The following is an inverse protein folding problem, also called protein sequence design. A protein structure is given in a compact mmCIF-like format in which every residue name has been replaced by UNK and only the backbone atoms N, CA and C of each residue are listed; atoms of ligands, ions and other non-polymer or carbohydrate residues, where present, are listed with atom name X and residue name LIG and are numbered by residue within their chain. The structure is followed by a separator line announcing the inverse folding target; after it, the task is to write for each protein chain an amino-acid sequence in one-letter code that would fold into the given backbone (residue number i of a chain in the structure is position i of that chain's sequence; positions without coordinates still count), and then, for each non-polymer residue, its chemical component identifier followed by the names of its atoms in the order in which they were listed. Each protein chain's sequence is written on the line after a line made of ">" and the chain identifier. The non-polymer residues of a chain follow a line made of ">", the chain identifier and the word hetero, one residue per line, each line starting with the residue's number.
data_IF_863249079765
#
_entry.id   IF_863249079765
#
_cell.length_a   1.000
_cell.length_b   1.000
_cell.length_c   1.000
_cell.angle_alpha   90.00
_cell.angle_beta   90.00
_cell.angle_gamma   90.00
#
_symmetry.space_group_name_H-M   'P 1'
#
loop_
_entity.id
_entity.type
_entity.pdbx_description
1 polymer ?
#
# COMPACT_ATOMS: atom_id res chain seq x y z
N UNK A 1 -27.34 33.94 -29.08
CA UNK A 1 -26.08 34.11 -29.62
C UNK A 1 -25.13 33.28 -28.80
N UNK A 2 -24.22 32.55 -30.11
CA UNK A 2 -23.51 30.92 -30.35
C UNK A 2 -22.50 31.24 -29.26
N UNK A 3 -22.24 30.30 -28.57
CA UNK A 3 -20.98 29.83 -28.42
C UNK A 3 -20.83 28.22 -28.39
N UNK A 4 -20.35 28.01 -29.67
CA UNK A 4 -19.51 26.65 -30.52
C UNK A 4 -18.23 26.64 -29.54
N UNK A 5 -18.45 25.97 -28.18
CA UNK A 5 -17.21 25.16 -27.63
C UNK A 5 -16.33 24.10 -29.29
N UNK A 6 -14.96 24.59 -29.05
CA UNK A 6 -14.51 23.80 -30.04
C UNK A 6 -13.87 22.41 -30.20
N UNK A 7 -13.50 21.70 -31.25
CA UNK A 7 -13.39 20.19 -30.67
C UNK A 7 -11.90 20.13 -30.17
N UNK A 8 -11.60 19.80 -29.12
CA UNK A 8 -10.49 19.47 -28.97
C UNK A 8 -9.88 18.17 -29.65
N UNK A 9 -9.89 17.97 -30.92
CA UNK A 9 -8.79 17.23 -31.50
C UNK A 9 -7.29 17.40 -31.35
N UNK A 10 -7.08 17.13 -30.09
CA UNK A 10 -5.64 16.43 -30.53
C UNK A 10 -4.51 16.59 -31.37
N UNK A 11 -3.56 17.29 -32.07
CA UNK A 11 -3.32 16.69 -33.14
C UNK A 11 -2.16 15.71 -32.98
N UNK A 12 -2.72 14.46 -32.09
CA UNK A 12 -2.30 13.10 -31.79
C UNK A 12 -1.74 12.16 -33.55
N UNK A 13 -0.89 11.22 -33.29
CA UNK A 13 -1.34 10.25 -34.17
C UNK A 13 -2.76 9.49 -34.20
N UNK A 14 -2.60 9.10 -35.29
CA UNK A 14 -3.89 8.23 -35.84
C UNK A 14 -4.15 6.95 -34.51
N UNK A 15 -2.64 6.13 -34.18
CA UNK A 15 -2.63 5.26 -33.06
C UNK A 15 -2.92 5.90 -31.55
N UNK A 16 -2.61 7.32 -31.16
CA UNK A 16 -3.09 7.54 -30.15
C UNK A 16 -4.67 7.90 -29.83
N UNK A 17 -5.31 8.73 -30.78
CA UNK A 17 -6.42 8.81 -31.23
C UNK A 17 -7.43 7.52 -31.17
N UNK A 18 -6.84 6.53 -31.60
CA UNK A 18 -7.71 5.02 -31.34
C UNK A 18 -7.52 4.46 -30.45
N UNK A 19 -6.28 4.87 -29.64
CA UNK A 19 -6.48 4.35 -28.01
C UNK A 19 -7.66 5.13 -27.17
N UNK A 20 -7.24 6.11 -27.27
CA UNK A 20 -8.55 7.26 -26.47
C UNK A 20 -9.85 6.29 -26.90
N UNK A 21 -10.16 6.56 -28.12
CA UNK A 21 -11.81 6.24 -28.47
C UNK A 21 -11.41 4.44 -28.22
N UNK A 22 -10.67 3.50 -27.72
CA UNK A 22 -10.71 1.98 -27.37
C UNK A 22 -10.66 2.28 -25.92
N UNK A 23 -10.05 3.01 -25.48
CA UNK A 23 -10.38 2.93 -23.84
C UNK A 23 -11.64 3.96 -23.36
N UNK A 24 -12.03 4.89 -24.30
CA UNK A 24 -13.62 5.42 -23.51
C UNK A 24 -14.50 4.43 -24.01
N UNK A 25 -14.60 3.22 -24.90
CA UNK A 25 -15.69 2.90 -25.59
C UNK A 25 -15.79 1.20 -24.43
N UNK A 26 -14.65 1.20 -23.81
CA UNK A 26 -14.39 0.04 -22.69
C UNK A 26 -15.24 0.32 -21.81
N UNK A 27 -15.49 1.78 -21.07
CA UNK A 27 -16.42 2.45 -20.15
C UNK A 27 -17.93 2.92 -20.43
N UNK A 28 -18.23 2.37 -21.83
CA UNK A 28 -19.56 3.03 -22.32
C UNK A 28 -19.59 4.24 -22.41
N UNK A 29 -19.68 4.44 -24.12
CA UNK A 29 -19.98 5.74 -24.82
C UNK A 29 -21.32 5.94 -24.51
N UNK A 30 -21.66 7.34 -24.21
CA UNK A 30 -22.81 8.17 -24.37
C UNK A 30 -23.29 8.15 -25.66
N UNK A 31 -24.47 8.84 -26.10
CA UNK A 31 -24.57 8.68 -27.45
C UNK A 31 -24.31 10.01 -28.01
N UNK A 32 -23.90 10.93 -27.89
CA UNK A 32 -23.24 12.04 -28.30
C UNK A 32 -22.10 11.76 -28.99
N UNK A 33 -21.28 10.62 -27.84
CA UNK A 33 -19.72 10.29 -28.07
C UNK A 33 -19.66 9.28 -29.75
N UNK A 34 -20.82 8.68 -29.38
CA UNK A 34 -20.73 7.43 -30.30
C UNK A 34 -21.05 8.06 -31.72
N UNK A 35 -21.62 9.35 -32.07
CA UNK A 35 -21.73 9.94 -32.95
C UNK A 35 -20.46 10.79 -33.35
N UNK A 36 -19.91 11.06 -32.12
CA UNK A 36 -18.32 11.24 -32.75
C UNK A 36 -17.55 10.30 -33.13
N UNK A 37 -16.99 9.29 -32.48
CA UNK A 37 -16.60 8.41 -32.77
C UNK A 37 -16.80 7.82 -33.92
N UNK A 38 -18.31 7.69 -34.14
CA UNK A 38 -18.37 7.66 -35.97
C UNK A 38 -17.94 8.65 -36.89
N UNK A 39 -17.76 9.74 -36.52
CA UNK A 39 -17.49 10.75 -37.33
C UNK A 39 -15.89 10.91 -37.32
N UNK A 40 -15.25 10.48 -36.22
CA UNK A 40 -14.02 10.57 -36.72
C UNK A 40 -13.34 8.89 -37.14
N UNK A 41 -14.00 7.79 -37.29
CA UNK A 41 -13.88 6.73 -38.26
C UNK A 41 -14.21 7.08 -39.42
N UNK A 42 -14.95 7.91 -39.79
CA UNK A 42 -15.55 8.47 -40.94
C UNK A 42 -14.42 9.41 -41.69
N UNK A 43 -13.68 10.01 -40.70
CA UNK A 43 -12.71 11.43 -41.34
C UNK A 43 -11.27 10.79 -42.49
N UNK A 44 -11.01 10.08 -41.75
CA UNK A 44 -9.56 9.29 -42.21
C UNK A 44 -9.84 7.89 -42.75
N UNK A 45 -9.22 7.41 -43.31
CA UNK A 45 -9.10 5.81 -43.55
C UNK A 45 -8.25 5.69 -42.90
N UNK A 46 -7.09 6.32 -42.10
CA UNK A 46 -5.60 6.23 -41.39
C UNK A 46 -6.40 5.79 -39.73
N UNK A 47 -7.36 6.44 -39.70
CA UNK A 47 -8.20 6.33 -38.22
C UNK A 47 -8.66 4.97 -37.80
N UNK A 48 -9.46 4.96 -39.33
CA UNK A 48 -9.99 3.30 -39.49
C UNK A 48 -8.89 1.81 -39.29
N UNK A 49 -7.80 2.54 -40.03
CA UNK A 49 -6.64 1.56 -39.71
C UNK A 49 -6.02 1.35 -38.01
N UNK A 50 -5.55 2.35 -37.56
CA UNK A 50 -5.48 2.34 -36.18
C UNK A 50 -6.54 2.13 -35.08
N UNK A 51 -7.45 2.12 -35.35
CA UNK A 51 -8.60 1.70 -34.65
C UNK A 51 -9.01 -0.07 -34.67
N UNK A 52 -8.53 -0.23 -36.23
CA UNK A 52 -8.72 -1.92 -36.20
C UNK A 52 -7.48 -2.71 -35.70
N UNK A 53 -6.16 -2.49 -35.74
CA UNK A 53 -5.00 -2.62 -35.05
C UNK A 53 -5.37 -2.83 -33.34
N UNK A 54 -6.10 -1.83 -32.74
CA UNK A 54 -5.91 -1.89 -31.36
C UNK A 54 -6.97 -3.16 -31.17
N UNK A 55 -7.94 -3.04 -31.91
CA UNK A 55 -9.12 -3.84 -31.72
C UNK A 55 -8.72 -5.26 -31.67
N UNK A 56 -7.71 -5.47 -32.90
CA UNK A 56 -7.51 -7.06 -33.10
C UNK A 56 -6.23 -7.41 -31.94
N UNK A 57 -5.63 -6.73 -31.52
CA UNK A 57 -4.21 -6.51 -30.35
C UNK A 57 -4.81 -7.07 -29.22
N UNK A 58 -6.32 -6.41 -29.03
CA UNK A 58 -6.65 -7.07 -27.66
C UNK A 58 -8.19 -7.95 -27.67
N UNK A 59 -8.08 -8.42 -29.09
CA UNK A 59 -8.70 -10.00 -29.37
C UNK A 59 -7.82 -10.72 -29.16
N UNK A 60 -6.43 -10.73 -29.08
CA UNK A 60 -5.73 -11.63 -29.30
C UNK A 60 -5.36 -11.65 -27.80
N UNK A 61 -5.67 -11.01 -27.04
CA UNK A 61 -5.47 -11.29 -25.68
C UNK A 61 -6.60 -11.77 -24.82
N UNK A 62 -7.62 -11.41 -25.15
CA UNK A 62 -8.85 -12.08 -24.80
C UNK A 62 -8.88 -13.97 -25.44
N UNK A 63 -8.42 -14.29 -26.50
CA UNK A 63 -8.27 -15.83 -27.05
C UNK A 63 -7.57 -16.21 -26.50
N UNK A 64 -6.23 -15.88 -25.84
CA UNK A 64 -5.45 -16.73 -24.74
C UNK A 64 -5.49 -18.13 -24.73
N UNK A 65 -4.92 -18.86 -25.03
CA UNK A 65 -5.61 -20.41 -24.54
C UNK A 65 -5.37 -20.97 -23.53
N UNK A 66 -6.26 -21.98 -22.72
CA UNK A 66 -6.32 -21.83 -21.60
C UNK A 66 -5.34 -22.72 -21.38
N UNK A 67 -4.65 -23.73 -21.65
CA UNK A 67 -3.68 -24.30 -21.83
C UNK A 67 -2.70 -23.60 -21.67
N UNK A 68 -2.25 -22.36 -22.08
CA UNK A 68 -0.94 -21.73 -22.14
C UNK A 68 -0.87 -20.74 -20.66
N UNK A 69 -2.44 -20.31 -20.34
CA UNK A 69 -2.73 -20.31 -18.94
C UNK A 69 -2.30 -20.92 -17.85
N UNK A 70 -2.64 -22.49 -17.81
CA UNK A 70 -2.22 -23.27 -17.32
C UNK A 70 -1.09 -23.77 -16.95
N UNK A 71 -0.29 -23.70 -18.19
CA UNK A 71 1.40 -23.72 -18.10
C UNK A 71 2.02 -22.52 -17.44
N UNK A 72 1.72 -21.63 -17.72
CA UNK A 72 2.17 -20.34 -17.19
C UNK A 72 1.70 -20.37 -15.73
N UNK A 73 0.69 -21.23 -14.92
CA UNK A 73 0.40 -21.07 -13.63
C UNK A 73 1.25 -22.05 -12.74
N UNK A 74 1.36 -23.24 -13.97
CA UNK A 74 2.35 -24.22 -13.39
C UNK A 74 3.32 -24.67 -12.96
N UNK A 75 4.24 -23.25 -14.01
CA UNK A 75 5.83 -22.90 -13.95
C UNK A 75 5.68 -22.35 -12.44
N UNK A 76 4.93 -21.14 -12.27
CA UNK A 76 5.05 -19.93 -10.87
C UNK A 76 4.80 -20.58 -9.81
N UNK A 77 4.09 -22.06 -9.74
CA UNK A 77 3.47 -22.99 -8.40
C UNK A 77 4.72 -23.73 -8.63
N UNK A 78 5.90 -24.39 -9.44
CA UNK A 78 6.75 -25.20 -9.14
C UNK A 78 8.00 -23.83 -8.95
N UNK A 79 8.14 -22.98 -9.40
CA UNK A 79 9.21 -21.70 -8.54
C UNK A 79 8.40 -21.16 -7.32
N UNK A 80 7.83 -21.27 -6.82
CA UNK A 80 7.22 -20.94 -5.67
C UNK A 80 7.73 -22.04 -4.38
N UNK A 81 7.74 -23.48 -5.08
CA UNK A 81 7.99 -24.44 -4.40
C UNK A 81 9.16 -24.64 -4.23
N UNK A 82 10.03 -24.44 -4.89
CA UNK A 82 11.44 -24.09 -4.95
C UNK A 82 12.58 -23.46 -4.11
N UNK A 83 11.40 -22.07 -4.05
CA UNK A 83 12.02 -21.03 -3.28
C UNK A 83 11.64 -21.54 -1.67
N UNK A 84 10.30 -22.13 -1.16
CA UNK A 84 9.90 -22.19 0.04
C UNK A 84 10.78 -23.90 0.61
N UNK A 85 11.41 -24.50 -0.53
CA UNK A 85 12.32 -25.28 -0.10
C UNK A 85 13.59 -24.93 0.41
N UNK A 86 14.21 -23.72 -0.54
CA UNK A 86 15.77 -23.06 0.18
C UNK A 86 15.54 -22.27 1.70
N UNK A 87 14.37 -22.16 1.91
CA UNK A 87 14.07 -21.29 2.89
C UNK A 87 14.22 -22.72 4.57
N UNK A 88 14.02 -23.74 4.23
CA UNK A 88 13.82 -24.76 4.96
C UNK A 88 15.35 -24.91 5.37
N UNK A 89 16.40 -25.38 4.32
CA UNK A 89 18.03 -25.21 4.51
C UNK A 89 18.22 -24.23 4.86
N UNK A 90 18.00 -23.18 4.64
CA UNK A 90 19.26 -21.82 5.18
C UNK A 90 18.80 -21.63 6.81
N UNK A 91 17.64 -22.18 7.88
CA UNK A 91 17.78 -22.04 9.01
C UNK A 91 18.42 -22.60 10.23
N UNK A 92 19.51 -22.02 11.22
CA UNK A 92 20.32 -22.33 11.54
C UNK A 92 19.86 -23.84 12.73
N UNK A 93 20.39 -24.99 12.62
CA UNK A 93 20.17 -25.77 13.42
C UNK A 93 19.95 -25.36 14.99
N UNK A 94 18.82 -25.72 15.77
CA UNK A 94 18.89 -25.13 17.21
C UNK A 94 18.95 -26.18 17.60
N UNK A 95 19.90 -26.60 18.32
CA UNK A 95 20.24 -27.91 19.34
C UNK A 95 19.26 -28.42 20.14
N UNK A 96 18.36 -29.35 20.16
CA UNK A 96 17.32 -29.65 20.43
C UNK A 96 17.89 -30.35 21.81
N UNK A 97 17.68 -29.41 23.11
CA UNK A 97 18.25 -30.21 24.57
C UNK A 97 17.16 -30.93 24.48
N UNK A 98 17.34 -32.46 24.35
CA UNK A 98 16.62 -32.92 24.62
C UNK A 98 16.69 -33.50 26.43
N UNK A 99 16.09 -32.75 27.40
CA UNK A 99 16.33 -33.18 28.40
C UNK A 99 14.58 -32.64 28.94
N UNK A 100 13.68 -33.86 29.21
CA UNK A 100 12.07 -32.94 29.32
C UNK A 100 11.51 -34.04 29.22
N UNK A 101 11.33 -35.21 29.09
CA UNK A 101 10.56 -36.31 29.44
C UNK A 101 11.18 -37.43 30.32
N UNK A 102 11.20 -36.82 31.56
CA UNK A 102 10.95 -37.64 33.03
C UNK A 102 10.50 -36.57 33.76
N UNK A 103 9.19 -36.50 34.17
CA UNK A 103 8.58 -35.63 36.10
C UNK A 103 7.51 -35.31 35.60
N UNK A 104 6.39 -35.84 34.60
CA UNK A 104 5.23 -35.55 34.68
C UNK A 104 4.49 -36.56 35.13
N UNK A 105 4.85 -37.73 35.15
CA UNK A 105 4.35 -38.93 35.90
C UNK A 105 3.92 -38.59 37.56
N UNK A 106 4.86 -37.74 38.13
CA UNK A 106 5.13 -37.36 39.94
C UNK A 106 3.70 -36.79 40.26
N UNK A 107 3.19 -35.87 39.02
CA UNK A 107 2.30 -35.15 39.98
C UNK A 107 1.24 -35.42 39.14
N UNK A 108 0.29 -36.45 38.80
CA UNK A 108 -0.55 -37.26 38.58
C UNK A 108 -1.12 -38.43 39.48
N UNK A 109 0.06 -38.66 41.00
CA UNK A 109 -0.47 -39.46 42.21
C UNK A 109 -1.13 -39.03 42.87
N UNK A 110 -1.27 -37.49 43.19
CA UNK A 110 -1.62 -36.65 44.61
C UNK A 110 -2.81 -36.42 44.35
N UNK A 111 -3.58 -36.40 43.06
CA UNK A 111 -5.65 -35.94 42.98
C UNK A 111 -6.62 -37.24 43.14
N UNK A 112 -5.75 -38.74 42.59
CA UNK A 112 -6.69 -39.80 42.87
C UNK A 112 -5.83 -40.68 44.24
N UNK A 113 -5.40 -40.16 45.00
CA UNK A 113 -4.92 -40.96 46.01
C UNK A 113 -5.38 -41.43 47.76
N UNK A 114 -6.76 -41.64 47.75
CA UNK A 114 -7.89 -41.34 48.65
C UNK A 114 -7.48 -42.77 49.77
N UNK A 115 -6.79 -42.38 50.72
CA UNK A 115 -6.71 -43.45 51.52
C UNK A 115 -7.47 -42.59 52.47
N UNK A 116 -8.39 -43.72 53.20
CA UNK A 116 -9.52 -43.09 54.35
C UNK A 116 -8.48 -43.66 55.45
N UNK A 117 -8.73 -42.86 56.65
CA UNK A 117 -8.58 -43.11 57.84
C UNK A 117 -9.03 -41.96 59.08
N UNK A 118 -10.43 -42.68 59.36
CA UNK A 118 -10.79 -41.22 60.20
C UNK A 118 -9.96 -40.83 61.10
N UNK A 119 -10.84 -39.42 61.85
CA UNK A 119 -10.94 -39.42 63.33
C UNK A 119 -10.68 -37.87 63.67
N UNK A 120 -12.20 -37.14 63.89
CA UNK A 120 -12.10 -35.57 63.99
C UNK A 120 -13.10 -35.15 63.02
N UNK A 121 -14.36 -35.06 62.99
CA UNK A 121 -14.94 -33.85 62.32
C UNK A 121 -15.17 -32.74 62.71
N UNK A 122 -14.33 -31.95 62.16
CA UNK A 122 -14.70 -29.92 62.42
C UNK A 122 -14.80 -30.04 60.61
N UNK A 123 -16.36 -29.53 60.33
CA UNK A 123 -16.99 -29.65 59.31
C UNK A 123 -16.17 -28.64 58.30
N UNK A 124 -14.91 -28.16 57.97
CA UNK A 124 -14.87 -27.31 56.86
C UNK A 124 -16.03 -27.30 56.06
N UNK A 125 -16.82 -26.42 55.60
CA UNK A 125 -18.12 -26.71 54.38
C UNK A 125 -17.38 -27.20 53.18
N UNK A 126 -17.61 -28.01 53.12
CA UNK A 126 -17.20 -28.22 51.61
C UNK A 126 -18.57 -27.63 50.37
N UNK A 127 -19.27 -27.18 51.46
CA UNK A 127 -20.18 -26.17 50.10
C UNK A 127 -19.72 -25.46 49.61
N UNK A 128 -18.39 -25.04 49.58
CA UNK A 128 -17.98 -24.11 48.84
C UNK A 128 -16.96 -24.55 47.51
N UNK A 129 -16.64 -25.97 47.20
CA UNK A 129 -15.11 -26.69 46.43
C UNK A 129 -16.15 -26.75 44.91
N UNK A 130 -17.66 -26.89 44.89
CA UNK A 130 -18.49 -27.39 44.13
C UNK A 130 -18.74 -26.31 43.03
N UNK A 131 -19.16 -24.76 43.57
CA UNK A 131 -18.99 -23.61 43.00
C UNK A 131 -17.77 -23.68 42.24
N UNK A 132 -16.28 -23.58 43.10
CA UNK A 132 -15.05 -23.04 42.78
C UNK A 132 -14.98 -23.86 41.48
N UNK A 133 -15.03 -24.65 41.20
CA UNK A 133 -14.93 -25.69 40.58
C UNK A 133 -15.33 -25.22 39.08
N UNK A 134 -17.00 -24.97 39.46
CA UNK A 134 -17.69 -24.42 37.95
C UNK A 134 -17.40 -23.05 37.56
N UNK A 135 -16.55 -22.34 38.86
CA UNK A 135 -16.17 -20.73 37.84
C UNK A 135 -14.96 -21.33 37.24
N UNK A 136 -14.07 -22.06 38.03
CA UNK A 136 -12.49 -22.20 37.38
C UNK A 136 -12.86 -23.03 35.66
N UNK A 137 -13.71 -23.83 35.82
CA UNK A 137 -14.33 -24.45 34.26
C UNK A 137 -15.06 -23.02 33.08
N UNK A 138 -15.78 -22.04 33.90
CA UNK A 138 -16.40 -21.18 32.86
C UNK A 138 -14.97 -20.39 32.88
N UNK A 139 -14.02 -19.82 33.57
CA UNK A 139 -12.68 -18.73 32.99
C UNK A 139 -11.90 -19.57 32.58
N UNK A 140 -11.97 -20.77 32.19
CA UNK A 140 -11.35 -21.26 31.85
C UNK A 140 -11.88 -21.61 29.99
N UNK A 141 -13.06 -21.95 30.27
CA UNK A 141 -14.07 -22.05 29.03
C UNK A 141 -14.03 -20.60 28.42
N UNK A 142 -13.74 -19.51 29.17
CA UNK A 142 -13.92 -18.40 28.76
C UNK A 142 -12.65 -17.47 27.99
N UNK A 143 -11.74 -17.38 29.16
CA UNK A 143 -10.45 -17.09 28.61
C UNK A 143 -9.33 -18.41 27.28
N UNK A 144 -10.01 -19.35 27.23
CA UNK A 144 -9.79 -19.97 26.21
C UNK A 144 -10.21 -20.05 24.75
N UNK A 145 -11.45 -19.61 25.17
CA UNK A 145 -12.30 -18.72 23.76
C UNK A 145 -11.78 -17.55 23.26
N UNK A 146 -11.92 -17.00 24.25
CA UNK A 146 -10.64 -15.08 23.77
C UNK A 146 -9.57 -15.65 23.37
N UNK A 147 -8.68 -16.49 24.14
CA UNK A 147 -7.58 -16.94 23.55
C UNK A 147 -7.36 -17.23 21.83
N UNK A 148 -8.34 -18.43 21.61
CA UNK A 148 -8.83 -19.05 20.05
C UNK A 148 -9.12 -17.85 18.85
N UNK A 149 -10.00 -16.59 19.99
CA UNK A 149 -10.52 -15.64 19.12
C UNK A 149 -9.28 -14.57 18.80
N UNK A 150 -8.46 -14.57 19.40
CA UNK A 150 -7.37 -13.78 19.24
C UNK A 150 -6.31 -14.31 18.63
N UNK A 151 -5.84 -15.77 17.83
CA UNK A 151 -5.16 -16.60 17.12
C UNK A 151 -5.65 -15.73 15.64
N UNK A 152 -4.54 -15.03 15.03
CA UNK A 152 -4.86 -15.19 13.28
C UNK A 152 -4.88 -16.47 12.52
N UNK A 153 -6.21 -16.50 11.63
CA UNK A 153 -6.41 -17.47 10.91
C UNK A 153 -5.21 -17.15 9.56
N UNK A 154 -4.84 -16.39 9.66
CA UNK A 154 -3.94 -15.92 8.52
C UNK A 154 -3.11 -14.70 8.80
N UNK A 155 -1.87 -14.80 8.56
CA UNK A 155 -0.86 -13.38 8.87
C UNK A 155 0.84 -14.03 8.36
N UNK A 156 0.72 -12.69 7.16
CA UNK A 156 1.98 -12.62 6.04
C UNK A 156 2.88 -10.87 6.71
N UNK A 157 3.77 -11.33 6.24
CA UNK A 157 4.31 -10.47 6.05
C UNK A 157 5.17 -9.85 4.56
N UNK A 158 5.32 -8.59 4.55
CA UNK A 158 5.48 -7.81 2.71
C UNK A 158 6.35 -6.56 2.89
N UNK A 159 7.46 -7.04 2.15
CA UNK A 159 7.97 -5.46 2.31
C UNK A 159 8.62 -5.68 0.75
N UNK A 160 9.36 -4.67 0.12
CA UNK A 160 9.61 -4.03 -1.37
C UNK A 160 10.80 -3.22 -1.15
N UNK A 161 12.03 -3.82 -2.17
CA UNK A 161 13.33 -2.76 -2.08
C UNK A 161 13.06 -1.97 -3.00
N UNK A 162 13.83 -0.85 -3.07
CA UNK A 162 14.01 0.53 -3.75
C UNK A 162 13.68 0.23 -5.11
N UNK A 163 12.74 0.70 -5.56
CA UNK A 163 12.58 0.72 -6.88
C UNK A 163 11.49 -0.50 -7.38
N UNK A 164 10.65 -1.49 -6.78
CA UNK A 164 10.30 -2.45 -6.72
C UNK A 164 8.68 -1.82 -5.85
N UNK A 165 7.60 -2.49 -7.31
CA UNK A 165 6.52 -2.28 -6.60
C UNK A 165 5.95 -3.80 -6.56
N UNK A 166 4.88 -4.43 -6.02
CA UNK A 166 4.30 -5.89 -5.51
C UNK A 166 2.72 -5.69 -5.58
N UNK A 167 2.22 -6.62 -5.74
CA UNK A 167 0.64 -7.00 -5.93
C UNK A 167 0.57 -7.99 -4.85
N UNK A 168 -0.28 -7.91 -4.04
CA UNK A 168 -0.61 -8.69 -2.61
C UNK A 168 -1.85 -9.41 -2.66
N UNK A 169 -2.58 -10.49 -3.70
CA UNK A 169 -3.93 -11.11 -3.13
C UNK A 169 -4.16 -11.37 -1.33
N UNK A 170 -5.04 -11.30 -0.96
CA UNK A 170 -5.58 -11.53 0.13
C UNK A 170 -6.09 -12.71 0.39
N UNK A 171 -6.34 -13.24 1.54
CA UNK A 171 -7.17 -14.88 1.60
C UNK A 171 -8.80 -13.93 1.69
N UNK A 172 -8.91 -13.02 2.09
CA UNK A 172 -10.17 -12.31 1.93
C UNK A 172 -10.64 -11.44 1.09
N UNK A 173 -9.95 -11.71 -0.59
CA UNK A 173 -10.49 -10.97 -1.66
C UNK A 173 -10.08 -9.89 -1.93
N UNK A 174 -9.55 -9.20 -1.07
CA UNK A 174 -8.65 -8.21 -0.96
C UNK A 174 -7.37 -7.93 -1.99
N UNK A 175 -7.09 -6.82 -2.18
CA UNK A 175 -5.83 -6.92 -3.11
C UNK A 175 -5.25 -5.73 -2.50
N UNK A 176 -3.91 -5.96 -2.17
CA UNK A 176 -2.78 -4.60 -1.75
C UNK A 176 -2.27 -4.75 -2.88
N UNK A 177 -1.68 -3.30 -3.31
CA UNK A 177 -0.51 -2.95 -4.10
C UNK A 177 0.47 -2.51 -3.51
N UNK A 178 1.99 -2.69 -3.36
CA UNK A 178 2.89 -1.71 -2.56
C UNK A 178 3.80 -1.38 -2.98
N UNK A 179 4.07 0.01 -2.95
CA UNK A 179 4.97 0.30 -4.00
C UNK A 179 6.35 0.69 -3.04
N UNK A 180 7.44 1.16 -3.55
CA UNK A 180 8.61 1.06 -3.19
C UNK A 180 9.19 1.29 -1.89
N UNK A 181 9.78 0.99 -1.19
CA UNK A 181 10.13 0.87 0.42
C UNK A 181 9.03 0.64 0.98
N UNK A 182 8.57 0.58 1.26
CA UNK A 182 7.18 -0.29 1.85
C UNK A 182 7.38 -1.59 2.54
N UNK A 183 6.81 -1.36 3.87
CA UNK A 183 7.04 -2.51 4.74
C UNK A 183 5.46 -2.36 5.77
N UNK A 184 4.86 -3.87 5.38
CA UNK A 184 3.63 -4.57 5.88
C UNK A 184 3.44 -5.36 6.39
N UNK A 185 3.25 -5.58 7.77
CA UNK A 185 2.31 -6.79 8.47
C UNK A 185 0.75 -6.96 8.44
N UNK A 186 0.33 -8.10 8.11
CA UNK A 186 -0.92 -8.54 7.48
C UNK A 186 -1.27 -9.35 8.96
N UNK A 187 -2.34 -9.73 8.91
CA UNK A 187 -3.38 -10.10 10.12
C UNK A 187 -4.68 -10.13 10.44
N UNK A 188 -4.99 -11.54 9.49
CA UNK A 188 -6.64 -12.14 9.44
C UNK A 188 -6.52 -12.27 10.67
N UNK A 189 -8.11 -12.00 11.78
CA UNK A 189 -8.81 -12.55 12.30
C UNK A 189 -9.91 -13.08 12.24
N UNK A 190 -10.77 -13.76 12.64
CA UNK A 190 -11.95 -14.60 12.56
C UNK A 190 -13.37 -13.33 12.59
N UNK A 191 -13.02 -11.92 13.39
CA UNK A 191 -14.23 -10.96 13.37
C UNK A 191 -13.61 -9.82 12.90
N UNK A 192 -12.09 -9.64 12.58
CA UNK A 192 -11.35 -8.44 12.18
C UNK A 192 -10.27 -8.44 10.99
N UNK A 193 -10.26 -7.58 10.09
CA UNK A 193 -8.91 -7.67 9.13
C UNK A 193 -8.02 -6.74 9.71
N UNK A 194 -6.58 -6.93 9.82
CA UNK A 194 -5.73 -5.74 10.32
C UNK A 194 -4.51 -5.85 9.89
N UNK A 195 -4.10 -4.86 9.03
CA UNK A 195 -2.68 -4.23 8.28
C UNK A 195 -2.06 -3.32 8.94
N UNK A 196 -0.73 -3.40 9.17
CA UNK A 196 -0.28 -2.69 9.53
C UNK A 196 1.11 -1.84 8.45
N UNK A 197 0.89 -0.57 8.53
CA UNK A 197 2.01 0.17 7.17
C UNK A 197 3.07 0.57 8.28
N UNK A 198 4.13 -0.14 8.31
CA UNK A 198 5.09 0.70 8.93
C UNK A 198 6.01 1.51 8.32
N UNK A 199 6.10 1.63 7.12
CA UNK A 199 7.02 2.69 6.18
C UNK A 199 5.87 2.32 4.96
N UNK A 200 6.01 3.46 3.73
CA UNK A 200 6.00 3.35 2.44
C UNK A 200 4.78 3.77 2.30
N UNK A 201 4.23 3.37 0.87
CA UNK A 201 2.52 3.58 0.77
C UNK A 201 2.36 2.39 -0.11
N UNK A 202 0.99 2.15 0.04
CA UNK A 202 0.06 0.91 -0.45
C UNK A 202 -1.07 1.65 -1.05
N UNK A 203 -1.93 0.84 -2.09
CA UNK A 203 -3.26 0.87 -2.68
C UNK A 203 -3.70 -0.48 -1.89
N UNK A 204 -5.09 -0.32 -1.35
CA UNK A 204 -6.09 -1.28 -0.81
C UNK A 204 -7.16 -1.06 -1.54
N UNK A 205 -7.43 -2.46 -2.34
CA UNK A 205 -8.98 -2.73 -2.83
C UNK A 205 -9.41 -3.59 -1.61
N UNK A 206 -10.41 -3.47 -0.88
CA UNK A 206 -10.66 -4.25 0.23
C UNK A 206 -12.14 -4.85 -0.09
N UNK A 207 -12.01 -6.20 -0.15
CA UNK A 207 -13.43 -6.49 -0.30
C UNK A 207 -14.26 -6.28 1.10
N UNK A 208 -15.83 -6.20 0.12
CA UNK A 208 -17.01 -5.93 1.37
C UNK A 208 -17.15 -6.99 2.05
N UNK A 209 -16.91 -6.41 3.59
CA UNK A 209 -17.30 -7.46 4.90
C UNK A 209 -17.66 -6.58 5.53
N UNK A 210 -19.08 -6.56 6.11
CA UNK A 210 -19.94 -5.44 7.60
C UNK A 210 -19.20 -6.55 8.68
N UNK A 211 -19.22 -7.69 8.44
CA UNK A 211 -19.62 -8.14 9.78
C UNK A 211 -17.32 -8.89 10.15
N UNK A 212 -16.39 -8.07 9.64
CA UNK A 212 -15.01 -8.11 9.70
C UNK A 212 -14.62 -6.89 8.97
N UNK A 213 -14.77 -5.50 9.78
CA UNK A 213 -13.98 -4.44 9.69
C UNK A 213 -12.15 -4.64 9.06
N UNK A 214 -11.96 -3.90 8.03
CA UNK A 214 -10.86 -4.51 7.23
C UNK A 214 -9.91 -2.61 8.18
N UNK A 215 -8.99 -2.81 8.82
CA UNK A 215 -8.28 -1.81 9.47
C UNK A 215 -6.93 -1.66 9.56
N UNK A 216 -6.22 -0.21 8.78
CA UNK A 216 -5.18 0.12 8.54
C UNK A 216 -4.26 0.78 9.48
N UNK A 217 -3.62 0.26 10.52
CA UNK A 217 -2.62 0.86 11.23
C UNK A 217 -1.41 1.58 10.43
N UNK A 218 -1.11 3.39 10.29
CA UNK A 218 -0.25 3.65 9.35
C UNK A 218 0.35 4.92 10.83
N UNK A 219 1.62 4.69 11.22
CA UNK A 219 2.02 5.52 12.10
C UNK A 219 0.84 5.81 13.32
N UNK A 220 0.57 6.89 13.86
CA UNK A 220 -0.46 7.27 14.69
C UNK A 220 -2.00 7.45 14.63
N UNK A 221 -2.46 6.63 12.97
CA UNK A 221 -3.70 6.73 12.56
C UNK A 221 -4.23 4.97 12.58
N UNK A 222 -5.52 4.95 13.18
CA UNK A 222 -6.37 4.10 13.07
C UNK A 222 -7.35 4.07 11.37
N UNK A 223 -7.17 3.54 10.35
CA UNK A 223 -7.90 3.85 9.31
C UNK A 223 -9.09 2.43 8.85
N UNK A 224 -10.46 2.67 8.92
CA UNK A 224 -10.89 1.66 8.92
C UNK A 224 -11.72 1.83 7.46
N UNK A 225 -12.71 0.73 6.99
CA UNK A 225 -13.45 0.44 5.48
C UNK A 225 -13.70 -0.80 6.38
N UNK A 226 -15.02 -0.89 5.05
CA UNK A 226 -15.78 -2.11 4.91
C UNK A 226 -15.89 -3.06 3.63
N UNK A 227 -15.19 -1.92 2.78
CA UNK A 227 -15.17 -2.55 1.15
C UNK A 227 -15.07 -0.54 0.30
N UNK A 228 -13.81 -0.99 0.46
CA UNK A 228 -13.58 0.74 -0.16
C UNK A 228 -12.03 0.13 -1.34
N UNK A 229 -11.81 1.33 -2.24
CA UNK A 229 -10.37 1.46 -2.57
C UNK A 229 -10.07 2.98 -2.03
N UNK A 230 -9.05 2.68 -1.56
CA UNK A 230 -8.09 3.72 -1.22
C UNK A 230 -6.66 3.50 -1.54
N UNK A 231 -5.81 4.55 -0.82
CA UNK A 231 -4.05 4.41 -0.37
C UNK A 231 -4.15 5.64 0.80
N UNK A 232 -3.00 4.67 1.64
CA UNK A 232 -2.40 5.72 2.56
C UNK A 232 -1.35 5.35 1.83
N UNK A 233 -0.24 6.54 3.01
CA UNK A 233 1.10 7.08 2.57
C UNK A 233 1.92 7.27 3.96
N UNK A 234 2.44 6.43 4.31
CA UNK A 234 3.00 6.75 5.41
C UNK A 234 4.64 6.74 5.38
N UNK A 235 5.24 7.80 5.38
CA UNK A 235 6.67 8.24 5.21
C UNK A 235 7.32 9.10 6.04
N UNK A 236 7.53 8.49 7.27
CA UNK A 236 8.02 8.99 8.83
C UNK A 236 9.18 9.67 8.80
N UNK A 237 9.26 11.18 9.01
CA UNK A 237 10.61 11.51 8.55
C UNK A 237 11.39 11.84 7.05
N UNK A 238 10.41 12.20 6.01
CA UNK A 238 10.67 12.79 5.45
C UNK A 238 10.52 14.61 5.42
N UNK A 239 11.09 15.50 5.22
CA UNK A 239 11.01 16.97 5.80
C UNK A 239 10.02 17.30 5.14
N UNK A 240 8.55 17.89 5.41
CA UNK A 240 7.84 18.64 5.55
C UNK A 240 7.37 17.87 5.02
N UNK A 241 6.75 16.80 5.00
CA UNK A 241 5.57 16.04 4.52
C UNK A 241 4.73 15.89 5.37
N UNK A 242 3.48 15.82 5.65
CA UNK A 242 2.71 15.06 6.72
C UNK A 242 2.96 13.67 6.62
N UNK A 243 3.31 12.89 7.46
CA UNK A 243 3.52 11.79 7.78
C UNK A 243 2.67 10.75 7.44
N UNK A 244 1.02 10.77 7.48
CA UNK A 244 0.30 10.19 7.25
C UNK A 244 -0.83 10.72 6.29
N UNK A 245 -0.58 10.39 4.54
CA UNK A 245 -1.53 11.07 4.23
C UNK A 245 -2.63 9.45 3.57
N UNK A 246 -4.41 9.82 3.56
CA UNK A 246 -5.02 8.64 3.42
C UNK A 246 -6.17 9.63 2.05
N UNK A 247 -6.13 8.92 0.87
CA UNK A 247 -6.77 9.23 -0.07
C UNK A 247 -7.94 7.93 -0.55
N UNK A 248 -9.31 8.71 -0.54
CA UNK A 248 -10.09 7.76 -1.08
C UNK A 248 -10.80 7.86 -2.48
N UNK A 249 -10.67 6.87 -3.12
CA UNK A 249 -10.65 6.63 -4.85
C UNK A 249 -12.77 6.10 -4.81
N UNK A 250 -12.55 4.98 -4.04
CA UNK A 250 -14.75 4.44 -3.88
C UNK A 250 -14.75 4.02 -2.58
N UNK A 251 -16.17 4.40 -2.31
CA UNK A 251 -16.46 4.06 -0.54
C UNK A 251 -16.31 4.94 -0.01
N UNK A 252 -16.11 4.40 1.99
CA UNK A 252 -15.87 5.19 2.58
C UNK A 252 -14.60 4.65 3.62
N UNK A 253 -14.05 5.99 3.93
CA UNK A 253 -12.92 5.55 4.71
C UNK A 253 -12.96 6.14 6.91
N UNK A 254 -12.92 5.46 7.62
CA UNK A 254 -13.00 6.56 8.74
C UNK A 254 -11.77 6.62 9.22
N UNK A 255 -10.92 7.92 9.85
CA UNK A 255 -9.92 7.27 10.07
C UNK A 255 -9.73 8.56 11.23
N UNK A 256 -8.95 7.93 12.45
CA UNK A 256 -9.04 8.61 13.82
C UNK A 256 -7.59 8.16 14.52
N UNK A 257 -7.20 9.27 15.42
CA UNK A 257 -5.66 8.61 16.14
C UNK A 257 -6.31 7.15 16.89
N UNK A 258 -4.86 6.92 16.82
CA UNK A 258 -4.54 5.63 17.97
C UNK A 258 -4.59 5.81 19.49
N UNK A 259 -4.31 6.78 19.71
CA UNK A 259 -3.68 7.83 20.66
C UNK A 259 -4.74 8.91 20.83
N UNK A 260 -5.38 9.33 21.95
CA UNK A 260 -6.17 10.67 21.99
C UNK A 260 -5.30 11.44 22.56
N UNK A 261 -5.33 12.34 21.46
CA UNK A 261 -3.74 13.31 21.95
C UNK A 261 -4.45 14.14 23.18
N UNK A 262 -4.04 14.32 24.61
CA UNK A 262 -3.66 14.86 25.20
C UNK A 262 -4.14 16.32 25.04
N UNK A 263 -2.99 16.98 24.39
CA UNK A 263 -3.18 18.38 24.31
C UNK A 263 -3.11 18.80 22.94
N UNK A 264 -4.27 19.47 22.67
CA UNK A 264 -4.59 20.34 21.89
C UNK A 264 -5.91 21.18 22.00
N UNK A 265 -5.84 22.32 22.40
CA UNK A 265 -6.67 23.30 22.62
C UNK A 265 -7.78 22.92 21.60
N UNK A 266 -9.33 22.72 21.97
CA UNK A 266 -10.44 23.19 21.67
C UNK A 266 -10.66 22.44 19.90
N UNK A 267 -10.17 21.64 19.25
CA UNK A 267 -10.25 21.64 17.59
C UNK A 267 -10.45 19.71 18.09
N UNK A 268 -12.27 19.50 17.66
CA UNK A 268 -12.70 18.91 17.62
C UNK A 268 -12.94 18.21 15.87
N UNK A 269 -11.80 17.24 15.70
CA UNK A 269 -11.75 16.00 14.91
C UNK A 269 -10.93 15.02 15.03
N UNK A 270 -10.76 14.10 16.25
CA UNK A 270 -10.56 12.99 17.19
C UNK A 270 -10.99 11.61 15.95
N UNK A 271 -12.10 11.87 14.78
CA UNK A 271 -12.54 11.24 13.91
C UNK A 271 -12.97 11.67 12.76
N UNK A 272 -12.32 11.48 11.40
CA UNK A 272 -12.97 11.83 10.21
C UNK A 272 -13.37 10.56 9.32
N UNK A 273 -14.48 10.79 8.26
CA UNK A 273 -15.13 10.40 7.38
C UNK A 273 -14.95 10.66 6.02
N UNK A 274 -14.05 10.09 5.45
CA UNK A 274 -13.61 10.58 4.23
C UNK A 274 -14.67 9.64 2.89
N UNK A 275 -14.95 10.40 1.95
CA UNK A 275 -15.46 10.05 1.15
C UNK A 275 -14.75 9.66 -0.31
N UNK A 276 -15.82 9.08 -1.27
CA UNK A 276 -14.60 9.29 -2.92
C UNK A 276 -14.20 11.06 -3.56
N UNK A 277 -13.25 10.76 -3.53
CA UNK A 277 -12.46 12.13 -4.40
C UNK A 277 -12.02 12.72 -2.93
N UNK A 278 -12.07 12.19 -1.91
CA UNK A 278 -11.63 13.48 -0.42
C UNK A 278 -10.01 12.39 -0.18
N UNK A 279 -9.35 13.72 0.45
CA UNK A 279 -8.16 12.86 1.11
C UNK A 279 -7.77 13.97 2.20
N UNK A 280 -7.17 13.23 3.39
CA UNK A 280 -6.86 13.82 4.50
C UNK A 280 -5.18 13.38 4.52
N UNK A 281 -4.36 14.17 5.21
CA UNK A 281 -3.43 14.39 5.78
C UNK A 281 -3.39 14.39 7.16
N UNK A 282 -2.09 13.36 8.40
CA UNK A 282 -1.93 13.83 9.38
C UNK A 282 -0.69 14.48 10.19
N UNK A 283 -0.21 15.21 10.87
CA UNK A 283 1.01 15.17 11.51
C UNK A 283 1.68 14.16 12.07
N UNK A 284 2.62 13.97 12.98
CA UNK A 284 3.61 12.94 13.31
C UNK A 284 3.16 12.62 14.34
N UNK A 285 2.13 13.50 15.27
CA UNK A 285 0.94 13.10 16.50
C UNK A 285 -0.12 12.47 16.47
N UNK A 286 -0.44 12.48 15.06
CA UNK A 286 -1.66 11.97 14.58
C UNK A 286 -2.91 12.91 14.50
N UNK A 287 -2.68 14.37 14.53
CA UNK A 287 -3.04 15.99 14.35
C UNK A 287 -3.51 15.53 13.08
N UNK A 288 -5.36 15.35 13.16
CA UNK A 288 -5.86 15.25 11.27
C UNK A 288 -5.99 16.97 10.97
N UNK A 289 -5.40 17.00 9.43
CA UNK A 289 -5.84 18.56 8.66
C UNK A 289 -7.32 18.44 8.07
N UNK A 290 -7.53 19.28 7.39
CA UNK A 290 -8.61 19.82 7.04
C UNK A 290 -8.42 18.70 6.04
N UNK A 291 -10.12 18.37 5.39
CA UNK A 291 -9.94 17.64 4.36
C UNK A 291 -10.46 18.17 2.83
N UNK A 292 -9.33 17.80 1.85
CA UNK A 292 -9.01 18.42 0.57
C UNK A 292 -9.35 17.85 -0.33
N UNK A 293 -9.70 18.12 -1.36
CA UNK A 293 -9.87 16.99 -2.81
C UNK A 293 -8.83 16.46 -3.19
N UNK A 294 -8.66 15.18 -3.60
CA UNK A 294 -7.86 14.38 -3.60
C UNK A 294 -7.02 14.66 -5.26
N UNK A 295 -6.32 14.73 -5.73
CA UNK A 295 -5.17 15.38 -6.94
C UNK A 295 -5.92 14.34 -7.81
N UNK A 296 -5.95 15.29 -9.41
CA UNK A 296 -6.79 15.14 -10.43
C UNK A 296 -5.95 14.22 -10.87
N UNK A 297 -4.60 13.86 -10.59
CA UNK A 297 -3.97 12.78 -10.75
C UNK A 297 -4.35 11.32 -10.24
N UNK A 298 -5.75 11.20 -9.39
CA UNK A 298 -5.85 9.99 -8.82
C UNK A 298 -4.92 10.09 -7.17
N UNK A 299 -5.70 8.69 -6.72
CA UNK A 299 -5.00 8.71 -5.41
C UNK A 299 -3.58 8.03 -5.07
N UNK A 300 -3.33 7.83 -6.11
CA UNK A 300 -1.96 6.89 -6.50
C UNK A 300 -1.37 6.74 -7.47
N UNK A 301 -0.86 7.60 -8.33
CA UNK A 301 0.27 8.24 -9.87
C UNK A 301 0.80 6.61 -9.97
N UNK A 302 1.65 6.47 -8.68
CA UNK A 302 2.83 5.76 -8.48
C UNK A 302 2.28 4.21 -9.48
N UNK A 303 0.99 4.10 -9.14
CA UNK A 303 0.38 3.04 -9.88
C UNK A 303 1.15 2.49 -10.89
N UNK A 304 1.24 4.00 -11.70
CA UNK A 304 1.30 3.75 -13.41
C UNK A 304 2.90 4.39 -13.89
N UNK A 305 3.82 3.98 -12.61
CA UNK A 305 5.32 4.43 -12.56
C UNK A 305 4.93 6.07 -12.73
N UNK A 306 4.23 6.72 -11.95
CA UNK A 306 4.43 7.71 -12.46
C UNK A 306 4.68 8.50 -10.55
N UNK A 307 5.16 9.96 -10.70
CA UNK A 307 5.17 10.42 -9.50
C UNK A 307 4.84 12.14 -9.95
N UNK A 308 3.78 12.83 -9.19
CA UNK A 308 3.07 14.12 -9.48
C UNK A 308 3.88 15.10 -8.41
N UNK A 309 3.83 16.36 -8.75
CA UNK A 309 4.10 17.39 -7.80
C UNK A 309 3.38 18.61 -7.80
N UNK A 310 2.61 18.97 -7.61
CA UNK A 310 2.37 20.28 -7.15
C UNK A 310 2.64 21.23 -6.19
N UNK A 311 2.92 22.22 -6.76
CA UNK A 311 3.89 22.93 -5.80
C UNK A 311 4.78 22.73 -4.93
N UNK A 312 5.61 21.88 -5.11
CA UNK A 312 6.54 21.13 -4.08
C UNK A 312 7.85 21.31 -4.03
N UNK A 313 8.66 22.24 -2.84
CA UNK A 313 9.80 22.29 -3.27
C UNK A 313 10.85 21.31 -3.48
N UNK A 314 11.64 21.63 -4.29
CA UNK A 314 12.72 21.15 -5.27
C UNK A 314 13.13 19.66 -4.39
N UNK A 315 14.12 19.90 -3.11
CA UNK A 315 14.26 19.38 -1.84
C UNK A 315 13.81 17.50 -1.87
N UNK A 316 12.31 18.04 -1.40
CA UNK A 316 11.05 17.00 -1.23
C UNK A 316 10.95 16.29 -2.40
N UNK A 317 11.05 17.28 -3.78
CA UNK A 317 10.91 15.80 -5.04
C UNK A 317 12.19 15.52 -5.01
N UNK A 318 13.21 16.08 -5.14
CA UNK A 318 14.56 14.94 -5.39
C UNK A 318 14.43 13.57 -4.36
N UNK A 319 13.68 14.23 -2.91
CA UNK A 319 13.80 13.28 -1.83
C UNK A 319 12.60 12.42 -2.38
N UNK A 320 11.62 12.68 -3.23
CA UNK A 320 10.73 11.22 -3.52
C UNK A 320 11.29 10.85 -4.70
N UNK A 321 12.32 11.26 -5.36
CA UNK A 321 12.78 10.15 -6.87
C UNK A 321 14.02 9.57 -5.75
N UNK A 322 14.22 10.09 -5.01
CA UNK A 322 15.75 9.08 -4.38
C UNK A 322 14.76 7.94 -3.66
N UNK A 323 13.62 8.00 -3.19
CA UNK A 323 12.77 6.85 -3.09
C UNK A 323 12.53 5.54 -4.28
N UNK A 324 13.14 5.82 -5.28
CA UNK A 324 12.61 5.27 -6.62
C UNK A 324 13.79 4.67 -7.10
N UNK A 325 15.25 5.62 -6.81
CA UNK A 325 16.51 5.07 -7.37
C UNK A 325 17.47 6.24 -7.05
N UNK A 326 18.64 5.95 -6.94
CA UNK A 326 19.99 6.63 -6.76
C UNK A 326 20.04 8.23 -7.56
N UNK A 327 19.35 9.47 -7.01
CA UNK A 327 19.24 10.68 -8.05
C UNK A 327 20.97 11.06 -8.19
N UNK A 328 21.53 10.72 -7.07
CA UNK A 328 23.05 11.41 -7.51
C UNK A 328 22.91 12.66 -7.60
N UNK A 329 21.88 13.47 -7.26
CA UNK A 329 21.15 15.22 -7.51
C UNK A 329 21.54 15.46 -6.14
N UNK A 330 22.31 16.66 -5.37
CA UNK A 330 22.39 17.00 -4.50
C UNK A 330 21.98 18.66 -4.59
N UNK A 331 21.34 19.06 -3.70
CA UNK A 331 21.21 20.98 -3.03
C UNK A 331 21.82 20.69 -1.85
N UNK A 332 22.60 22.45 -2.13
CA UNK A 332 23.29 22.53 -0.93
C UNK A 332 22.74 23.98 -0.81
N UNK A 333 22.31 24.62 -1.53
CA UNK A 333 21.72 26.08 -1.32
C UNK A 333 20.17 26.16 -1.44
N UNK A 334 19.70 26.46 0.30
CA UNK A 334 18.63 26.37 0.54
C UNK A 334 17.63 27.07 -0.06
N UNK A 335 18.04 28.75 -0.20
CA UNK A 335 16.92 29.16 -1.86
C UNK A 335 16.74 28.16 -2.84
N UNK A 336 17.17 27.48 -3.61
CA UNK A 336 17.39 26.54 -4.74
C UNK A 336 16.50 25.37 -4.14
N UNK A 337 16.58 24.88 -2.63
CA UNK A 337 16.24 23.78 -2.34
C UNK A 337 14.87 24.09 -1.86
N UNK A 338 14.16 25.33 -1.92
CA UNK A 338 12.75 25.75 -1.51
C UNK A 338 12.12 26.05 -3.29
N UNK A 339 12.68 26.13 -4.39
CA UNK A 339 12.33 26.31 -5.62
C UNK A 339 10.86 25.63 -5.68
N UNK A 340 9.57 25.52 -6.00
CA UNK A 340 8.40 25.07 -6.57
C UNK A 340 8.51 24.37 -7.79
N UNK A 341 8.50 23.08 -7.52
CA UNK A 341 8.21 22.42 -8.98
C UNK A 341 6.32 22.00 -8.90
N UNK A 342 6.21 21.77 -10.17
CA UNK A 342 5.04 21.44 -10.25
C UNK A 342 5.08 20.26 -11.71
N UNK A 343 4.50 19.23 -11.83
CA UNK A 343 4.83 18.33 -13.13
C UNK A 343 5.10 16.94 -12.64
N UNK A 344 5.03 16.00 -13.81
CA UNK A 344 4.23 14.36 -13.64
C UNK A 344 5.80 13.78 -14.92
N UNK A 345 6.32 13.16 -13.59
CA UNK A 345 7.32 12.22 -14.15
C UNK A 345 7.39 11.05 -13.62
N UNK A 346 8.09 9.44 -14.81
CA UNK A 346 8.09 8.62 -14.70
C UNK A 346 9.75 8.77 -13.60
N UNK A 347 9.42 8.05 -12.57
CA UNK A 347 10.75 8.10 -11.75
C UNK A 347 11.79 6.97 -12.35
N UNK A 348 11.59 6.19 -12.81
CA UNK A 348 12.47 4.92 -13.88
C UNK A 348 13.04 5.92 -14.97
N UNK A 349 13.56 6.95 -15.32
CA UNK A 349 13.58 8.38 -15.81
C UNK A 349 13.96 9.28 -15.94
N UNK A 350 14.99 8.95 -14.97
CA UNK A 350 15.81 9.85 -14.03
C UNK A 350 16.15 11.62 -14.91
N UNK A 351 17.02 10.67 -15.84
CA UNK A 351 17.71 11.52 -16.97
C UNK A 351 16.66 13.07 -17.20
N UNK A 352 15.26 12.44 -18.06
CA UNK A 352 14.35 13.10 -18.54
C UNK A 352 13.98 14.22 -17.84
N UNK A 353 14.31 14.27 -15.85
CA UNK A 353 13.55 15.06 -14.96
C UNK A 353 15.05 16.01 -14.67
N UNK A 354 16.30 15.40 -15.22
CA UNK A 354 17.55 16.20 -15.08
C UNK A 354 17.55 17.57 -16.33
N UNK A 355 17.50 16.38 -17.38
CA UNK A 355 17.15 17.41 -18.09
C UNK A 355 16.67 18.20 -18.46
N UNK A 356 15.08 18.55 -17.94
CA UNK A 356 14.08 19.28 -17.40
C UNK A 356 14.18 20.65 -16.79
N UNK A 357 14.83 20.04 -15.36
CA UNK A 357 15.35 21.03 -14.44
C UNK A 357 15.85 22.39 -14.84
N UNK A 358 16.84 22.17 -15.64
CA UNK A 358 17.23 23.93 -15.71
C UNK A 358 16.23 24.59 -16.92
N UNK A 359 15.66 24.36 -17.54
CA UNK A 359 14.54 25.07 -18.44
C UNK A 359 13.05 25.11 -17.66
N UNK A 360 12.94 24.63 -16.17
CA UNK A 360 11.27 25.11 -15.92
C UNK A 360 11.67 25.63 -14.47
N UNK A 361 13.04 25.17 -14.11
CA UNK A 361 13.71 26.36 -13.07
C UNK A 361 15.04 26.82 -13.28
N UNK A 362 15.24 28.40 -12.23
CA UNK A 362 16.19 28.94 -12.51
C UNK A 362 17.48 28.50 -11.75
N UNK A 363 17.82 27.04 -12.46
CA UNK A 363 19.30 26.21 -11.77
C UNK A 363 20.22 25.96 -12.18
N UNK A 364 21.25 25.69 -12.29
CA UNK A 364 22.32 25.01 -13.14
C UNK A 364 22.55 23.35 -12.64
N UNK A 365 22.76 22.78 -13.50
CA UNK A 365 23.40 21.47 -12.92
C UNK A 365 25.36 21.69 -13.17
N UNK A 366 25.98 21.66 -11.93
CA UNK A 366 27.36 21.66 -11.63
C UNK A 366 27.96 20.28 -11.37
N UNK A 367 29.32 19.35 -12.13
CA UNK A 367 29.70 18.43 -11.45
C UNK A 367 29.90 18.63 -9.97
N UNK A 368 29.53 17.67 -9.14
CA UNK A 368 30.00 17.74 -7.79
C UNK A 368 31.13 17.03 -7.38
N UNK A 369 32.17 18.38 -7.36
CA UNK A 369 33.73 17.56 -6.85
C UNK A 369 34.08 17.21 -6.15
N UNK A 370 33.04 16.98 -4.75
CA UNK A 370 32.85 16.31 -3.39
C UNK A 370 32.15 14.79 -3.86
N UNK A 371 31.68 14.53 -4.60
CA UNK A 371 31.78 12.93 -4.92
C UNK A 371 33.23 12.08 -5.00
N UNK A 372 33.61 11.61 -4.13
CA UNK A 372 34.69 10.05 -4.66
C UNK A 372 33.98 10.00 -5.90
N UNK A 373 35.07 9.53 -6.91
CA UNK A 373 34.94 8.75 -7.92
C UNK A 373 35.16 7.20 -7.80
N UNK A 374 33.90 6.61 -7.15
CA UNK A 374 33.78 5.22 -7.28
C UNK A 374 33.82 4.88 -8.83
N UNK A 375 34.79 3.86 -8.55
CA UNK A 375 35.32 3.10 -10.01
C UNK A 375 33.79 2.77 -10.61
N UNK A 376 33.95 3.46 -11.78
CA UNK A 376 32.89 3.13 -13.03
C UNK A 376 33.11 4.44 -14.50
N UNK A 377 33.16 3.86 -15.36
CA UNK A 377 33.56 4.69 -16.39
C UNK A 377 32.57 5.84 -16.51
N UNK A 378 32.95 6.96 -17.35
CA UNK A 378 32.30 8.09 -17.75
C UNK A 378 30.77 7.99 -18.52
N UNK A 379 29.70 7.04 -18.09
CA UNK A 379 28.48 7.82 -18.12
C UNK A 379 27.95 9.09 -17.81
N UNK A 380 27.01 9.66 -18.90
CA UNK A 380 26.72 10.98 -18.78
C UNK A 380 26.20 11.41 -16.96
N UNK A 381 25.61 10.27 -16.22
CA UNK A 381 25.35 9.98 -15.29
C UNK A 381 25.91 10.36 -13.91
N UNK A 382 27.10 11.23 -14.13
CA UNK A 382 27.40 11.60 -12.66
C UNK A 382 26.96 12.37 -11.14
N UNK A 383 27.25 12.61 -10.36
CA UNK A 383 26.68 13.07 -9.33
C UNK A 383 26.94 14.83 -9.71
N UNK A 384 25.82 14.82 -9.35
CA UNK A 384 25.54 16.61 -9.82
C UNK A 384 25.20 17.56 -8.67
N UNK A 385 25.83 18.82 -8.73
CA UNK A 385 24.99 19.52 -7.79
C UNK A 385 24.42 20.85 -8.54
N UNK A 386 22.99 20.94 -8.08
CA UNK A 386 22.07 21.83 -8.59
C UNK A 386 22.62 23.22 -7.71
N UNK A 387 22.75 23.97 -8.41
CA UNK A 387 23.11 25.50 -7.82
C UNK A 387 21.91 26.80 -8.79
N UNK A 388 21.96 27.64 -7.65
CA UNK A 388 21.23 28.81 -8.29
C UNK A 388 21.73 29.53 -9.60
N UNK A 389 20.66 29.92 -10.27
CA UNK A 389 21.18 30.85 -11.40
C UNK A 389 21.64 32.36 -11.04
#
# INVERSE_FOLDING_TARGET
>A
MSRLSPPLTSPGLPDEQALDWFVRQQRGLSPEEQEQHLRWLADDGAHRAAYARWQSSWDALDNVPADGLAALNAQLTKDLQNLATQEQEQAPAQESSASGRRGWRQWAGWLLGGKACGHGTSAWPTAWAAPALAVLLLAGGFFGWEFWQRQPTYSAQHATARGQQIQVQLPDGSVMRLDTLTRMDVALYRHRREVRLSEGQAVFQVAHDASRPFQVLAGPLRITVVGTRFSVRYTAGTLGQSDVRVAVEEGRVRVEPIEPSATHDGSVNRRVELTAGEQIASDAQGGLGAITPAPSTGIAPWRNNRVSFDNTPLDQALAEFERYGATRLRVQDPAVAALRLTGTFDPRHLDNFVRALPQVLPVRLVADPTAKAGVAAPTTSGPWLVVGR
#
